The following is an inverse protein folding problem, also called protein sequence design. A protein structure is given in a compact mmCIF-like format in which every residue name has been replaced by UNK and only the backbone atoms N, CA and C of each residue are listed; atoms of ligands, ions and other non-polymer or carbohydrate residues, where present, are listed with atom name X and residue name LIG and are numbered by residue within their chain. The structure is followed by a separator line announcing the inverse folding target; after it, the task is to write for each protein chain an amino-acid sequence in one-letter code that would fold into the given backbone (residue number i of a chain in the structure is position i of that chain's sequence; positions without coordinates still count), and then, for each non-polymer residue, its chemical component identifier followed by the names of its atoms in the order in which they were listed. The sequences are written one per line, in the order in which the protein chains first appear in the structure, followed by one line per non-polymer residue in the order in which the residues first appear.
data_IF_926065186469
#
_entry.id   IF_926065186469
#
_cell.length_a   1.000
_cell.length_b   1.000
_cell.length_c   1.000
_cell.angle_alpha   90.00
_cell.angle_beta   90.00
_cell.angle_gamma   90.00
#
_symmetry.space_group_name_H-M   'P 1'
#
loop_
_entity.id
_entity.type
_entity.pdbx_description
1 polymer ?
#
# COMPACT_ATOMS: atom_id res chain seq x y z
N UNK A 1 -16.55 5.07 6.74
CA UNK A 1 -14.60 5.37 6.07
C UNK A 1 -14.41 6.22 7.40
N UNK A 2 -12.76 6.65 7.52
CA UNK A 2 -12.23 7.31 8.42
C UNK A 2 -12.38 9.22 8.14
N UNK A 3 -12.19 9.40 6.64
CA UNK A 3 -12.42 10.72 6.05
C UNK A 3 -13.66 10.92 5.72
N UNK A 4 -14.31 12.10 5.79
CA UNK A 4 -15.19 12.69 5.51
C UNK A 4 -15.62 13.69 4.62
N UNK A 5 -13.86 14.04 3.79
CA UNK A 5 -14.00 14.98 2.73
C UNK A 5 -14.55 14.87 1.39
N UNK A 6 -15.50 14.04 1.14
CA UNK A 6 -16.29 13.46 0.63
C UNK A 6 -18.19 14.33 0.90
N UNK A 7 -18.11 14.92 2.24
CA UNK A 7 -19.80 15.31 2.70
C UNK A 7 -19.13 16.35 2.70
N UNK A 8 -20.26 17.76 2.13
CA UNK A 8 -20.31 18.93 2.67
C UNK A 8 -20.78 18.97 4.22
N UNK A 9 -20.28 18.64 5.18
CA UNK A 9 -20.40 18.88 6.42
C UNK A 9 -21.19 20.22 6.71
N UNK A 10 -21.17 21.72 6.62
CA UNK A 10 -22.21 22.97 6.11
C UNK A 10 -23.49 22.21 5.86
N UNK A 11 -23.70 21.78 4.77
CA UNK A 11 -24.86 21.60 3.80
C UNK A 11 -25.72 20.62 4.94
N UNK A 12 -25.08 19.67 5.08
CA UNK A 12 -25.87 18.53 6.44
C UNK A 12 -26.02 19.50 7.58
N UNK A 13 -25.35 20.01 7.97
CA UNK A 13 -25.92 20.85 9.57
C UNK A 13 -26.83 22.14 9.19
N UNK A 14 -26.96 22.54 7.77
CA UNK A 14 -28.17 23.63 7.76
C UNK A 14 -29.43 22.47 7.63
N UNK A 15 -28.90 21.47 6.98
CA UNK A 15 -30.47 21.07 6.94
C UNK A 15 -30.62 19.65 8.51
N UNK A 16 -29.99 20.28 9.54
CA UNK A 16 -30.14 18.81 10.35
C UNK A 16 -29.77 17.43 10.26
N UNK A 17 -29.23 17.35 8.96
CA UNK A 17 -28.61 16.00 8.66
C UNK A 17 -27.22 15.31 9.59
N UNK A 18 -27.49 14.09 10.79
CA UNK A 18 -26.42 13.59 11.39
C UNK A 18 -25.67 13.04 10.74
N UNK A 19 -24.09 13.39 10.65
CA UNK A 19 -22.72 12.45 9.78
C UNK A 19 -22.13 12.06 11.30
N UNK A 20 -21.98 10.88 10.35
CA UNK A 20 -20.84 9.87 11.13
C UNK A 20 -19.60 9.38 10.56
N UNK A 21 -18.85 9.20 11.04
CA UNK A 21 -17.50 8.31 10.43
C UNK A 21 -16.88 7.28 11.54
N UNK A 22 -15.81 6.27 11.00
CA UNK A 22 -15.63 5.81 11.74
C UNK A 22 -13.80 5.08 12.02
N UNK A 23 -13.56 5.91 13.06
CA UNK A 23 -11.87 6.77 13.07
C UNK A 23 -11.37 5.54 14.03
N UNK A 24 -10.28 5.23 13.57
CA UNK A 24 -9.49 4.60 14.44
C UNK A 24 -9.56 2.88 14.04
N UNK A 25 -10.44 2.12 13.59
CA UNK A 25 -10.45 1.05 13.11
C UNK A 25 -9.91 0.85 11.94
N UNK A 26 -8.65 1.46 11.29
CA UNK A 26 -8.22 0.69 10.14
C UNK A 26 -6.48 1.01 9.92
N UNK A 27 -5.71 1.81 10.87
CA UNK A 27 -4.52 2.11 10.81
C UNK A 27 -3.35 0.77 10.72
N UNK A 28 -3.93 -0.32 11.25
CA UNK A 28 -3.19 -1.41 11.49
C UNK A 28 -2.61 -2.13 9.61
N UNK A 29 -4.36 -2.18 9.19
CA UNK A 29 -4.86 -2.97 7.96
C UNK A 29 -4.39 -2.22 7.05
N UNK A 30 -4.20 -1.11 7.36
CA UNK A 30 -3.19 0.05 6.00
C UNK A 30 -2.18 0.01 6.24
N UNK A 31 -1.58 -0.13 7.45
CA UNK A 31 -0.01 -0.42 7.76
C UNK A 31 0.61 -2.32 7.03
N UNK A 32 -0.03 -2.19 7.06
CA UNK A 32 -0.07 -3.74 6.69
C UNK A 32 0.24 -4.08 4.93
N UNK A 33 -1.26 -3.37 4.32
CA UNK A 33 -0.81 -3.05 3.33
C UNK A 33 0.18 -2.60 2.63
N UNK A 34 0.35 -0.73 3.38
CA UNK A 34 1.78 0.02 2.66
C UNK A 34 2.87 -1.20 2.95
N UNK A 35 3.36 -1.96 3.75
CA UNK A 35 4.63 -2.87 3.62
C UNK A 35 4.42 -3.88 2.69
N UNK A 36 3.26 -4.42 2.42
CA UNK A 36 3.15 -5.56 1.79
C UNK A 36 3.23 -5.19 0.07
N UNK A 37 2.96 -3.88 -0.17
CA UNK A 37 3.10 -2.83 -1.27
C UNK A 37 4.62 -2.89 -1.51
N UNK A 38 5.35 -2.15 -0.67
CA UNK A 38 6.53 -2.02 -0.80
C UNK A 38 7.45 -3.49 -0.95
N UNK A 39 7.22 -4.28 -0.32
CA UNK A 39 7.85 -5.73 -0.94
C UNK A 39 7.63 -6.29 -1.99
N UNK A 40 6.44 -6.30 -2.38
CA UNK A 40 5.67 -7.04 -3.79
C UNK A 40 6.24 -5.69 -4.58
N UNK A 41 6.76 -4.24 -4.82
CA UNK A 41 7.62 -3.71 -5.80
C UNK A 41 8.81 -3.83 -5.51
N UNK A 42 9.58 -4.06 -4.39
CA UNK A 42 10.79 -4.30 -4.33
C UNK A 42 11.56 -5.72 -4.72
N UNK A 43 10.55 -6.54 -4.64
CA UNK A 43 10.70 -8.18 -4.93
C UNK A 43 10.03 -8.82 -5.97
N UNK A 44 9.49 -7.78 -6.99
CA UNK A 44 8.77 -7.93 -8.19
C UNK A 44 7.93 -9.27 -8.26
N UNK A 45 6.90 -9.24 -6.97
CA UNK A 45 6.39 -10.19 -6.35
C UNK A 45 5.02 -10.77 -7.54
N UNK A 46 4.57 -9.47 -8.40
CA UNK A 46 3.57 -9.17 -8.79
C UNK A 46 4.04 -9.98 -10.40
N UNK A 47 5.80 -9.19 -11.05
CA UNK A 47 5.85 -9.94 -12.11
C UNK A 47 6.46 -11.36 -12.03
N UNK A 48 7.09 -11.74 -10.48
CA UNK A 48 7.09 -13.77 -10.47
C UNK A 48 6.11 -13.86 -10.58
N UNK A 49 4.70 -13.94 -9.91
CA UNK A 49 3.48 -14.49 -10.48
C UNK A 49 2.98 -14.55 -11.82
N UNK A 50 3.40 -13.61 -12.82
CA UNK A 50 2.91 -13.21 -13.87
C UNK A 50 3.84 -14.17 -15.04
N UNK A 51 5.27 -14.15 -14.48
CA UNK A 51 6.07 -15.31 -15.17
C UNK A 51 5.93 -16.52 -14.75
N UNK A 52 5.77 -17.35 -13.97
CA UNK A 52 5.17 -18.33 -13.61
C UNK A 52 4.13 -18.88 -14.27
N UNK A 53 2.94 -18.09 -14.17
CA UNK A 53 1.66 -18.83 -14.60
C UNK A 53 2.12 -18.42 -16.01
N UNK A 54 2.88 -17.97 -17.08
CA UNK A 54 3.16 -17.83 -18.78
C UNK A 54 3.81 -19.09 -18.52
N UNK A 55 4.56 -20.09 -17.75
CA UNK A 55 5.34 -21.30 -18.03
C UNK A 55 6.89 -20.80 -18.46
N UNK A 56 7.31 -19.26 -18.33
CA UNK A 56 8.77 -19.07 -18.38
C UNK A 56 9.51 -19.28 -17.19
N UNK A 57 9.38 -19.48 -16.00
CA UNK A 57 9.90 -20.44 -15.16
C UNK A 57 10.16 -21.87 -15.21
N UNK A 58 11.36 -22.18 -15.57
CA UNK A 58 11.88 -23.77 -16.38
C UNK A 58 12.96 -23.89 -15.15
N UNK A 59 13.92 -23.33 -14.71
CA UNK A 59 14.89 -23.30 -13.16
C UNK A 59 15.16 -21.99 -13.20
N UNK A 60 15.75 -22.47 -11.53
CA UNK A 60 16.34 -21.55 -10.81
C UNK A 60 17.61 -20.64 -11.28
N UNK A 61 17.59 -19.25 -11.75
CA UNK A 61 19.25 -18.84 -12.18
C UNK A 61 19.66 -17.44 -11.81
N UNK A 62 20.82 -17.03 -11.54
CA UNK A 62 21.33 -16.35 -10.98
C UNK A 62 20.76 -14.77 -11.00
N UNK A 63 20.19 -14.51 -12.73
CA UNK A 63 20.03 -13.12 -12.96
C UNK A 63 18.25 -13.17 -13.08
N UNK A 64 17.36 -14.37 -13.16
CA UNK A 64 16.18 -14.26 -13.00
C UNK A 64 15.08 -13.47 -12.12
N UNK A 65 14.61 -12.01 -12.14
CA UNK A 65 13.74 -11.50 -11.54
C UNK A 65 14.65 -10.82 -9.75
N UNK A 66 15.85 -10.55 -10.49
CA UNK A 66 16.40 -9.70 -9.75
C UNK A 66 15.55 -8.13 -8.95
N UNK A 67 15.57 -8.02 -7.45
CA UNK A 67 15.06 -7.02 -7.13
C UNK A 67 15.60 -6.63 -6.12
N UNK A 68 15.29 -5.25 -5.31
CA UNK A 68 15.83 -4.63 -4.19
C UNK A 68 16.02 -5.20 -2.98
N UNK A 69 17.05 -5.59 -2.29
CA UNK A 69 16.91 -5.76 -0.98
C UNK A 69 15.82 -4.49 -0.10
N UNK A 70 15.32 -4.38 0.97
CA UNK A 70 14.36 -3.74 1.49
C UNK A 70 15.28 -3.74 3.31
N UNK A 71 15.91 -4.58 3.25
CA UNK A 71 16.38 -4.76 4.65
C UNK A 71 17.54 -3.84 4.90
N UNK A 72 17.97 -3.05 5.64
CA UNK A 72 19.48 -1.81 6.03
C UNK A 72 18.59 -0.73 5.28
N UNK A 73 17.73 -0.67 4.04
CA UNK A 73 17.23 0.62 3.63
C UNK A 73 16.71 1.61 4.31
N UNK A 74 16.87 2.66 4.23
CA UNK A 74 16.21 3.85 4.63
C UNK A 74 14.64 4.16 3.45
N UNK A 75 13.31 4.22 4.34
CA UNK A 75 12.38 3.89 3.96
C UNK A 75 11.99 5.53 3.21
N UNK A 76 12.29 6.51 4.41
CA UNK A 76 11.98 7.60 4.48
C UNK A 76 13.47 8.57 4.68
N UNK A 77 14.14 9.17 4.30
CA UNK A 77 14.85 10.21 4.39
C UNK A 77 14.00 11.82 4.73
N UNK A 78 14.45 11.85 6.30
CA UNK A 78 14.20 13.48 6.88
C UNK A 78 15.53 14.05 7.24
N UNK A 79 15.47 14.78 5.79
CA UNK A 79 16.34 16.20 6.20
C UNK A 79 15.30 17.33 5.94
N UNK A 80 15.05 17.33 6.95
CA UNK A 80 14.03 18.78 7.58
C UNK A 80 15.43 19.99 7.61
N UNK A 81 15.56 20.49 6.19
CA UNK A 81 16.41 21.93 6.21
C UNK A 81 15.26 23.19 6.85
#
# INVERSE_FOLDING_TARGET
AVGYDNISIAEATKRHIVVGNTPGVLTGTTADLAFTLLMAAARRVVEADNYTRKGRWKTWGPKILLGQDIHNATLVNHRTT
#
